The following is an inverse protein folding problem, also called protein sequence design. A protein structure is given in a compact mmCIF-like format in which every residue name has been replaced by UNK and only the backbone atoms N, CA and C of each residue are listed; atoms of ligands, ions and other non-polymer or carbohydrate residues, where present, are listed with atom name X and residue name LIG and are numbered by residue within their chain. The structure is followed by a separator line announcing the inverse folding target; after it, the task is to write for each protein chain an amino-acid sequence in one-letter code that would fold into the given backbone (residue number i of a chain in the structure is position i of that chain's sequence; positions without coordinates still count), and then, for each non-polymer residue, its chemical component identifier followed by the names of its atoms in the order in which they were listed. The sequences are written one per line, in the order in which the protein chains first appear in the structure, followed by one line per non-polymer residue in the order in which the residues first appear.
data_IF_006552602652
#
_entry.id   IF_006552602652
#
_cell.length_a   1.000
_cell.length_b   1.000
_cell.length_c   1.000
_cell.angle_alpha   90.00
_cell.angle_beta   90.00
_cell.angle_gamma   90.00
#
_symmetry.space_group_name_H-M   'P 1'
#
loop_
_entity.id
_entity.type
_entity.pdbx_description
1 polymer ?
#
# COMPACT_ATOMS: atom_id res chain seq x y z
N UNK A 1 12.64 19.08 -10.98
CA UNK A 1 12.07 17.62 -9.81
C UNK A 1 12.58 17.41 -8.46
N UNK A 2 13.39 18.56 -8.24
CA UNK A 2 13.50 18.43 -6.38
C UNK A 2 12.27 18.67 -5.52
N UNK A 3 11.09 19.06 -6.18
CA UNK A 3 9.96 18.65 -5.09
C UNK A 3 9.41 17.49 -5.16
N UNK A 4 9.28 16.90 -5.76
CA UNK A 4 8.93 15.46 -6.06
C UNK A 4 10.46 14.80 -4.92
N UNK A 5 11.20 14.82 -4.98
CA UNK A 5 11.69 14.17 -4.42
C UNK A 5 12.44 14.39 -2.47
N UNK A 6 11.61 15.71 -2.27
CA UNK A 6 11.25 16.01 -0.47
C UNK A 6 10.13 15.03 -0.51
N UNK A 7 9.01 15.49 -1.45
CA UNK A 7 7.45 14.51 -0.90
C UNK A 7 7.94 12.99 -0.43
N UNK A 8 8.48 12.19 -1.60
CA UNK A 8 8.96 11.13 -1.09
C UNK A 8 9.35 10.67 0.33
N UNK A 9 10.48 11.39 0.66
CA UNK A 9 11.44 11.55 1.93
C UNK A 9 10.58 11.87 3.11
N UNK A 10 9.81 12.70 2.95
CA UNK A 10 8.90 13.05 3.88
C UNK A 10 7.47 12.07 4.36
N UNK A 11 7.26 11.15 3.28
CA UNK A 11 6.50 10.35 2.95
C UNK A 11 7.40 9.10 4.40
N UNK A 12 8.62 8.78 4.01
CA UNK A 12 9.35 7.32 4.68
C UNK A 12 9.60 8.19 5.89
N UNK A 13 9.92 8.92 5.79
CA UNK A 13 9.99 10.04 7.58
C UNK A 13 9.10 9.60 8.57
N UNK A 14 7.73 10.35 8.07
CA UNK A 14 6.45 9.78 8.89
C UNK A 14 5.89 8.13 8.86
N UNK A 15 6.53 7.15 7.48
CA UNK A 15 5.95 6.35 8.13
C UNK A 15 7.03 5.47 8.78
N UNK A 16 8.05 5.73 8.85
CA UNK A 16 9.54 5.31 9.81
C UNK A 16 9.20 5.76 11.12
N UNK A 17 8.43 6.82 11.65
CA UNK A 17 8.07 7.67 12.73
C UNK A 17 6.64 7.25 13.45
N UNK A 18 5.99 5.87 12.38
CA UNK A 18 4.88 5.29 13.00
C UNK A 18 3.72 5.53 12.35
N UNK A 19 3.53 6.38 11.49
CA UNK A 19 2.33 7.12 11.00
C UNK A 19 2.03 5.67 9.75
N UNK A 20 0.65 5.40 10.39
CA UNK A 20 0.08 4.30 9.26
C UNK A 20 -0.22 5.14 7.71
N UNK A 21 0.01 4.52 7.03
CA UNK A 21 -0.25 4.50 5.17
C UNK A 21 -1.53 5.70 5.11
N UNK A 22 -2.96 5.68 5.70
CA UNK A 22 -3.81 6.46 5.48
C UNK A 22 -3.91 8.14 6.13
N UNK A 23 -3.82 7.68 7.47
CA UNK A 23 -2.68 9.14 8.62
C UNK A 23 -1.87 9.78 7.23
N UNK A 24 -1.00 9.21 6.82
CA UNK A 24 0.19 10.20 5.56
C UNK A 24 -0.70 10.57 4.70
N UNK A 25 -1.51 9.67 4.30
CA UNK A 25 -2.51 10.26 2.71
C UNK A 25 -2.95 11.25 2.91
N UNK A 26 -3.83 11.27 4.16
CA UNK A 26 -5.07 12.48 4.66
C UNK A 26 -4.07 13.79 5.41
N UNK A 27 -2.26 13.69 5.50
CA UNK A 27 -1.98 14.76 5.70
C UNK A 27 -0.85 15.07 4.84
N UNK A 28 -0.69 14.91 3.67
CA UNK A 28 -0.69 15.23 2.49
C UNK A 28 -1.35 16.01 1.41
N UNK A 29 -2.94 15.33 1.66
CA UNK A 29 -4.13 15.81 1.35
C UNK A 29 -4.50 17.27 2.18
N UNK A 30 -4.49 17.23 3.55
CA UNK A 30 -4.52 18.08 4.58
C UNK A 30 -3.11 19.36 3.92
N UNK A 31 -2.32 19.17 3.47
CA UNK A 31 -1.10 20.28 3.30
C UNK A 31 -1.11 20.51 1.79
N UNK A 32 -2.30 20.15 1.20
CA UNK A 32 -2.60 20.07 -0.72
C UNK A 32 -0.96 20.06 -1.12
N UNK A 33 -0.39 18.71 -0.76
CA UNK A 33 0.54 18.55 -1.86
C UNK A 33 -0.35 17.98 -2.72
N UNK A 34 0.04 18.26 -4.31
CA UNK A 34 -0.12 17.55 -5.60
C UNK A 34 0.24 16.12 -5.48
N UNK A 35 -0.83 15.50 -6.26
CA UNK A 35 -0.73 14.10 -6.24
C UNK A 35 0.21 13.70 -7.19
N UNK A 36 1.24 13.05 -7.69
CA UNK A 36 2.38 12.49 -8.94
C UNK A 36 1.10 12.36 -10.31
N UNK A 37 0.08 12.05 -10.52
CA UNK A 37 -0.63 12.53 -11.49
C UNK A 37 -1.17 13.84 -11.93
N UNK A 38 -1.44 14.67 -10.78
CA UNK A 38 -1.91 15.53 -11.51
C UNK A 38 -0.36 16.85 -11.80
N UNK A 39 0.73 16.33 -11.30
CA UNK A 39 2.06 16.97 -12.22
C UNK A 39 1.72 16.32 -13.49
N UNK A 40 1.38 15.19 -13.70
CA UNK A 40 1.59 14.63 -15.32
C UNK A 40 0.59 15.44 -16.16
N UNK A 41 0.10 16.15 -15.92
CA UNK A 41 -1.59 16.75 -16.83
C UNK A 41 -2.55 15.78 -17.71
N UNK A 42 -2.10 14.40 -17.14
CA UNK A 42 -2.34 12.95 -17.31
C UNK A 42 -4.54 13.47 -17.32
N UNK A 43 -4.87 13.76 -18.28
CA UNK A 43 -6.38 13.81 -17.95
C UNK A 43 -6.88 12.58 -17.13
N UNK A 44 -6.95 12.32 -16.36
CA UNK A 44 -8.08 10.67 -15.35
C UNK A 44 -9.17 11.25 -16.36
N UNK A 45 -10.17 9.81 -15.83
CA UNK A 45 -11.27 9.83 -16.76
C UNK A 45 -12.22 10.52 -15.85
N UNK A 46 -13.80 10.47 -15.81
CA UNK A 46 -14.61 10.81 -14.86
C UNK A 46 -13.75 11.62 -13.39
N UNK A 47 -13.75 12.57 -13.34
CA UNK A 47 -13.01 13.15 -11.65
C UNK A 47 -14.17 12.87 -10.82
N UNK A 48 -13.27 11.36 -10.01
CA UNK A 48 -13.89 10.94 -8.76
C UNK A 48 -14.13 11.41 -7.87
N UNK A 49 -14.77 11.75 -6.82
CA UNK A 49 -14.66 12.50 -5.40
C UNK A 49 -13.31 12.68 -4.83
N UNK A 50 -12.31 11.30 -4.59
CA UNK A 50 -10.76 11.37 -4.73
C UNK A 50 -9.92 12.24 -5.38
N UNK A 51 -10.67 12.68 -6.30
CA UNK A 51 -9.47 13.56 -7.34
C UNK A 51 -8.89 14.78 -6.86
N UNK A 52 -7.33 14.63 -7.21
CA UNK A 52 -6.68 15.47 -6.56
C UNK A 52 -6.08 15.07 -5.01
N UNK A 53 -7.09 14.46 -4.19
CA UNK A 53 -6.74 13.80 -2.96
C UNK A 53 -5.18 12.74 -2.87
N UNK A 54 -4.56 12.44 -1.58
CA UNK A 54 -3.74 11.85 -1.46
C UNK A 54 -4.38 10.43 -1.20
N UNK A 55 -4.36 8.77 -2.33
CA UNK A 55 -4.91 8.15 -1.29
C UNK A 55 -3.74 7.07 -0.86
N UNK A 56 -4.60 5.95 0.36
CA UNK A 56 -3.49 5.37 0.77
C UNK A 56 -2.73 4.13 0.31
N UNK A 57 -3.57 3.77 -0.95
CA UNK A 57 -2.86 2.73 -1.87
C UNK A 57 -1.52 3.59 -2.74
N UNK A 58 -1.38 4.43 -3.18
CA UNK A 58 -0.16 5.60 -3.62
C UNK A 58 0.49 5.76 -2.75
N UNK A 59 0.54 5.79 -1.19
CA UNK A 59 1.40 5.91 -0.21
C UNK A 59 1.49 4.40 -0.15
N UNK A 60 1.35 3.83 -0.15
CA UNK A 60 1.92 2.33 -0.26
C UNK A 60 2.43 1.98 -1.41
N UNK A 61 2.09 2.34 -2.25
CA UNK A 61 2.86 1.57 -3.59
C UNK A 61 4.21 2.65 -3.65
N UNK A 62 4.16 3.94 -3.10
CA UNK A 62 5.71 4.45 -2.74
C UNK A 62 6.58 4.07 -1.95
N UNK A 63 6.34 3.51 -0.45
CA UNK A 63 6.59 2.57 0.26
C UNK A 63 7.38 1.12 -0.18
N UNK A 64 6.56 0.86 -1.13
CA UNK A 64 6.89 -0.90 -1.77
C UNK A 64 7.73 -0.55 -3.16
N UNK A 65 8.33 0.68 -3.83
CA UNK A 65 8.63 0.64 -4.78
C UNK A 65 10.40 1.08 -5.10
N UNK A 66 10.96 -0.24 -4.98
CA UNK A 66 12.44 -0.01 -4.75
C UNK A 66 13.23 1.09 -6.21
N UNK A 67 12.57 1.30 -6.51
CA UNK A 67 13.28 2.51 -7.68
C UNK A 67 13.63 3.88 -7.21
N UNK A 68 13.08 4.05 -5.74
CA UNK A 68 13.43 5.05 -5.00
C UNK A 68 15.18 4.76 -4.14
N UNK A 69 14.91 3.68 -4.31
CA UNK A 69 16.60 3.39 -4.05
C UNK A 69 17.52 3.39 -5.11
N UNK A 70 17.65 3.42 -6.39
CA UNK A 70 18.08 3.81 -7.08
C UNK A 70 18.23 2.56 -8.21
N UNK A 71 16.91 1.53 -7.85
CA UNK A 71 17.14 0.40 -8.22
C UNK A 71 16.39 0.03 -9.23
N UNK A 72 16.16 -0.05 -10.73
CA UNK A 72 15.06 -0.04 -12.23
C UNK A 72 15.17 -1.62 -11.90
N UNK A 73 13.81 -2.13 -11.92
CA UNK A 73 12.68 -3.58 -11.85
C UNK A 73 12.62 -3.16 -13.37
N UNK A 74 12.72 -3.99 -14.39
CA UNK A 74 11.73 -3.92 -15.48
C UNK A 74 11.31 -5.37 -15.72
N UNK A 75 10.25 -5.82 -16.78
CA UNK A 75 10.33 -7.47 -17.50
C UNK A 75 9.09 -7.79 -16.45
N UNK A 76 8.61 -6.78 -15.43
CA UNK A 76 7.60 -7.75 -14.78
C UNK A 76 6.11 -8.44 -15.34
N UNK A 77 5.91 -7.70 -16.28
CA UNK A 77 4.88 -8.41 -17.36
C UNK A 77 5.27 -8.96 -18.54
N UNK A 78 5.02 -9.68 -19.33
CA UNK A 78 4.69 -10.21 -20.34
C UNK A 78 3.87 -9.88 -21.38
N UNK A 79 3.65 -10.05 -22.58
CA UNK A 79 2.84 -10.63 -23.59
C UNK A 79 2.87 -11.73 -24.25
N UNK A 80 1.50 -12.44 -23.65
CA UNK A 80 1.79 -14.18 -24.14
C UNK A 80 2.30 -14.15 -25.40
N UNK A 81 1.14 -13.77 -26.25
CA UNK A 81 1.98 -13.80 -27.58
C UNK A 81 1.60 -12.25 -28.33
N UNK A 82 2.51 -12.06 -29.33
CA UNK A 82 2.36 -10.87 -30.12
C UNK A 82 0.82 -10.36 -30.64
N UNK A 83 0.18 -11.53 -31.22
CA UNK A 83 -1.19 -11.07 -31.48
C UNK A 83 -2.37 -11.08 -30.53
N UNK A 84 -2.01 -10.95 -28.69
CA UNK A 84 -3.10 -11.56 -27.77
C UNK A 84 -3.05 -10.03 -27.24
N UNK A 85 -3.99 -9.28 -26.39
CA UNK A 85 -3.59 -8.18 -25.83
C UNK A 85 -3.75 -8.46 -24.12
N UNK A 86 -3.33 -9.86 -24.17
CA UNK A 86 -3.33 -10.26 -22.97
C UNK A 86 -1.56 -9.92 -21.99
N UNK A 87 -1.56 -10.04 -21.03
CA UNK A 87 -0.32 -10.21 -20.16
C UNK A 87 0.00 -11.03 -18.92
N UNK A 88 1.05 -11.55 -18.84
CA UNK A 88 1.03 -12.32 -17.56
C UNK A 88 2.29 -11.96 -17.12
N UNK A 89 1.97 -11.87 -15.46
CA UNK A 89 2.82 -11.61 -14.46
C UNK A 89 4.21 -12.18 -14.96
N UNK A 90 4.94 -12.24 -14.60
CA UNK A 90 6.64 -13.10 -14.69
C UNK A 90 6.80 -13.11 -12.81
N UNK A 91 7.66 -14.41 -13.02
CA UNK A 91 8.53 -14.81 -11.65
C UNK A 91 9.60 -13.23 -10.92
N UNK A 92 9.46 -13.11 -10.09
CA UNK A 92 11.18 -12.19 -9.70
C UNK A 92 12.03 -12.75 -10.08
N UNK A 93 12.38 -14.00 -10.61
CA UNK A 93 13.46 -14.37 -11.05
C UNK A 93 13.83 -14.14 -12.39
N UNK A 94 12.84 -13.96 -13.24
CA UNK A 94 12.76 -13.44 -14.51
C UNK A 94 12.81 -11.91 -15.00
N UNK A 95 13.21 -10.92 -13.35
CA UNK A 95 13.30 -9.58 -13.63
C UNK A 95 14.24 -9.01 -13.55
N UNK A 96 14.61 -8.31 -14.74
CA UNK A 96 15.77 -7.24 -14.64
C UNK A 96 15.69 -6.52 -13.65
N UNK A 97 16.62 -6.48 -12.99
CA UNK A 97 17.06 -5.87 -11.73
C UNK A 97 18.32 -5.49 -11.75
N UNK A 98 18.40 -3.69 -12.49
CA UNK A 98 19.58 -3.01 -12.47
C UNK A 98 19.82 -2.17 -11.13
N UNK A 99 20.79 -2.59 -9.98
CA UNK A 99 20.78 -1.76 -8.54
C UNK A 99 21.83 -0.50 -9.85
N UNK A 100 21.49 0.60 -8.79
CA UNK A 100 22.33 1.45 -8.99
C UNK A 100 22.46 2.45 -10.42
N UNK A 101 20.95 2.61 -11.17
CA UNK A 101 21.37 3.07 -12.43
C UNK A 101 20.82 4.60 -12.21
N UNK A 102 20.65 5.33 -11.14
CA UNK A 102 20.16 6.48 -10.57
C UNK A 102 20.42 6.95 -9.52
N UNK A 103 20.48 8.23 -8.72
CA UNK A 103 20.49 8.94 -7.67
C UNK A 103 19.25 8.42 -6.89
N UNK A 104 19.98 7.84 -5.39
CA UNK A 104 19.08 6.89 -4.74
C UNK A 104 18.42 8.38 -3.82
N UNK A 105 17.17 8.36 -3.53
CA UNK A 105 16.28 9.02 -2.92
C UNK A 105 16.69 8.88 -1.30
N UNK A 106 16.71 7.77 -1.55
CA UNK A 106 16.54 6.66 0.13
C UNK A 106 17.31 6.05 0.48
N UNK A 107 18.01 5.43 1.38
CA UNK A 107 18.81 4.51 1.70
C UNK A 107 18.20 2.61 1.57
N UNK A 108 19.07 2.10 1.29
CA UNK A 108 17.85 0.40 0.78
C UNK A 108 18.18 0.15 2.27
N UNK A 109 18.36 0.47 3.50
CA UNK A 109 18.15 0.55 4.85
C UNK A 109 16.67 0.74 5.24
N UNK A 110 16.72 2.00 4.91
CA UNK A 110 15.03 2.61 5.24
C UNK A 110 14.32 2.11 4.24
N UNK A 111 14.06 1.45 3.26
CA UNK A 111 13.16 0.51 2.60
C UNK A 111 13.05 -0.55 2.78
N UNK A 112 14.35 -1.30 3.20
CA UNK A 112 14.06 -2.23 4.15
C UNK A 112 13.18 -2.55 5.81
N UNK A 113 13.59 -1.68 6.43
CA UNK A 113 12.56 -1.11 7.55
C UNK A 113 11.54 -0.96 6.91
N UNK A 114 10.69 0.05 6.09
CA UNK A 114 9.87 0.07 5.38
C UNK A 114 8.76 -1.62 4.99
N UNK A 115 9.86 -1.59 4.26
CA UNK A 115 8.88 -3.47 3.71
C UNK A 115 8.72 -3.86 4.71
N UNK A 116 9.37 -3.93 5.79
CA UNK A 116 9.12 -5.02 7.24
C UNK A 116 8.23 -4.90 7.68
N UNK A 117 7.84 -3.18 8.22
CA UNK A 117 6.74 -2.83 8.92
C UNK A 117 5.40 -2.91 7.30
N UNK A 118 5.23 -2.74 6.62
CA UNK A 118 4.11 -3.10 5.81
C UNK A 118 3.81 -4.58 5.78
N UNK A 119 5.15 -5.57 5.85
CA UNK A 119 5.01 -7.24 6.20
C UNK A 119 4.45 -7.48 6.78
N UNK A 120 4.69 -6.70 7.82
CA UNK A 120 4.04 -6.93 9.91
C UNK A 120 2.70 -6.60 9.96
N UNK A 121 2.15 -5.55 9.18
CA UNK A 121 0.75 -4.83 9.49
C UNK A 121 -0.23 -5.45 8.48
N UNK A 122 -0.01 -6.80 7.44
CA UNK A 122 -0.60 -7.68 6.22
C UNK A 122 -1.36 -8.53 7.19
N UNK A 123 -2.78 -8.13 7.63
CA UNK A 123 -3.66 -9.31 8.48
C UNK A 123 -3.94 -8.36 9.64
N UNK A 124 -3.26 -7.23 10.34
CA UNK A 124 -3.54 -6.73 11.09
C UNK A 124 -4.30 -5.46 10.92
N UNK A 125 -5.66 -6.15 10.98
CA UNK A 125 -6.61 -5.11 11.40
C UNK A 125 -6.56 -3.99 12.48
N UNK A 126 -6.57 -3.29 12.97
CA UNK A 126 -6.58 -2.72 13.99
C UNK A 126 -7.91 -2.16 14.00
N UNK A 127 -8.86 -3.00 14.76
CA UNK A 127 -9.98 -2.82 15.27
C UNK A 127 -9.91 -2.28 16.45
N UNK A 128 -11.23 -1.34 16.53
CA UNK A 128 -10.92 -0.72 17.91
C UNK A 128 -11.22 -1.56 19.50
N UNK A 129 -11.44 -2.52 18.94
CA UNK A 129 -12.00 -3.34 19.95
C UNK A 129 -10.76 -4.78 19.29
N UNK A 130 -9.78 -4.25 20.97
CA UNK A 130 -8.82 -5.80 21.24
C UNK A 130 -9.36 -6.31 21.82
N UNK A 131 -10.08 -7.31 21.41
CA UNK A 131 -11.18 -8.41 22.25
C UNK A 131 -9.90 -9.41 23.08
N UNK A 132 -10.01 -9.66 24.29
CA UNK A 132 -9.12 -10.42 25.11
C UNK A 132 -8.61 -11.77 24.47
N UNK A 133 -9.67 -12.60 23.60
CA UNK A 133 -9.65 -13.62 23.40
C UNK A 133 -9.38 -13.52 21.37
N UNK A 134 -9.42 -12.40 20.63
CA UNK A 134 -8.64 -12.00 19.68
C UNK A 134 -7.70 -13.39 19.19
N UNK A 135 -7.33 -14.13 17.88
CA UNK A 135 -6.92 -14.71 17.61
C UNK A 135 -6.58 -16.15 18.42
N UNK A 136 -7.37 -16.14 19.84
CA UNK A 136 -7.21 -17.31 20.24
C UNK A 136 -8.06 -18.31 20.01
N UNK A 137 -9.59 -17.76 19.96
CA UNK A 137 -10.53 -18.28 20.04
C UNK A 137 -10.21 -19.45 18.10
N UNK A 138 -10.64 -20.81 18.15
CA UNK A 138 -11.01 -21.46 17.00
C UNK A 138 -11.88 -22.40 17.46
N UNK A 139 -12.73 -22.71 16.18
CA UNK A 139 -13.40 -23.75 16.68
C UNK A 139 -12.91 -25.23 16.72
N UNK A 140 -13.99 -26.39 17.19
CA UNK A 140 -13.26 -27.53 17.10
C UNK A 140 -13.03 -28.57 15.87
N UNK A 141 -14.43 -28.31 15.41
CA UNK A 141 -15.12 -28.94 14.28
C UNK A 141 -14.25 -28.55 13.11
N UNK A 142 -13.97 -27.04 12.66
CA UNK A 142 -13.62 -25.98 11.42
C UNK A 142 -12.54 -25.87 11.39
N UNK A 143 -11.73 -25.39 12.98
CA UNK A 143 -10.70 -24.80 13.11
C UNK A 143 -10.70 -23.58 12.51
N UNK A 144 -11.59 -23.24 12.03
CA UNK A 144 -11.79 -21.38 11.64
C UNK A 144 -11.55 -20.87 12.91
N UNK A 145 -11.46 -19.64 13.09
CA UNK A 145 -10.89 -18.32 13.98
C UNK A 145 -12.48 -17.95 14.04
N UNK A 146 -12.90 -18.19 15.43
CA UNK A 146 -13.89 -17.34 16.25
C UNK A 146 -13.57 -15.93 16.88
N UNK A 147 -14.12 -14.92 16.52
CA UNK A 147 -14.57 -13.51 16.55
C UNK A 147 -16.09 -13.24 16.95
N UNK A 148 -15.89 -12.37 17.99
CA UNK A 148 -17.02 -11.80 18.49
C UNK A 148 -17.18 -10.42 17.12
N UNK A 149 -18.34 -10.60 17.28
CA UNK A 149 -19.56 -9.72 16.15
C UNK A 149 -20.19 -8.57 16.79
N UNK A 150 -19.44 -7.30 16.98
CA UNK A 150 -20.32 -6.19 17.36
C UNK A 150 -21.79 -5.95 16.66
N UNK A 151 -22.78 -5.35 17.34
CA UNK A 151 -23.77 -5.25 16.48
C UNK A 151 -23.84 -4.43 15.38
N UNK A 152 -24.77 -4.01 14.49
CA UNK A 152 -24.55 -2.52 13.59
C UNK A 152 -24.67 -1.86 14.02
N UNK A 153 -24.43 -0.40 13.74
CA UNK A 153 -24.74 1.05 13.99
C UNK A 153 -26.05 0.83 14.59
N UNK A 154 -27.01 0.29 14.49
CA UNK A 154 -28.31 0.78 14.61
C UNK A 154 -28.91 -0.40 15.65
N UNK A 155 -28.00 -1.18 16.20
CA UNK A 155 -28.31 -2.59 16.99
C UNK A 155 -28.40 -3.49 16.85
N UNK A 156 -28.89 -3.71 15.00
CA UNK A 156 -29.52 -4.80 15.07
C UNK A 156 -28.58 -6.33 14.74
N UNK A 157 -28.34 -7.36 15.61
CA UNK A 157 -28.07 -8.70 15.41
C UNK A 157 -27.82 -9.00 13.70
N UNK A 158 -26.40 -9.23 13.30
CA UNK A 158 -26.45 -9.90 12.02
C UNK A 158 -26.58 -10.95 11.75
N UNK A 159 -28.01 -11.44 10.66
CA UNK A 159 -29.02 -12.68 10.33
C UNK A 159 -27.64 -13.78 10.66
N UNK A 160 -27.85 -14.63 11.30
CA UNK A 160 -26.78 -16.12 11.45
C UNK A 160 -27.48 -16.23 10.02
N UNK A 161 -26.42 -17.51 9.40
CA UNK A 161 -26.97 -18.40 8.38
C UNK A 161 -26.72 -19.83 9.07
N UNK A 162 -28.42 -20.09 9.13
CA UNK A 162 -28.70 -21.21 9.44
C UNK A 162 -27.82 -22.03 8.75
#
# INVERSE_FOLDING_TARGET
MKKQTNVVKLIYEKYLAGFGTMQIADYLSKKKIPIPSDYNKRKRGTKSLTYGLWQQSTVRFILSNEIYTGTVIQGKRKKVSFKSKKFIDLPEEDWIKVENMHEAIISKEDFKRAKKVIGATKGSRVVQNDYLFKGLLRCYDCKGYIGIRSPDKNGNPFPGKE
#
